data_IF_114239001665
#
_entry.id   IF_114239001665
#
_cell.length_a   1.000
_cell.length_b   1.000
_cell.length_c   1.000
_cell.angle_alpha   90.00
_cell.angle_beta   90.00
_cell.angle_gamma   90.00
#
_symmetry.space_group_name_H-M   'P 1'
#
loop_
_entity.id
_entity.type
_entity.pdbx_description
1 polymer ?
#
# COMPACT_ATOMS: atom_id res chain seq x y z
N UNK A 1 -13.10 -5.31 8.49
CA UNK A 1 -12.14 -5.26 6.65
C UNK A 1 -11.88 -4.25 6.32
N UNK A 2 -11.48 -3.98 5.75
CA UNK A 2 -11.28 -2.30 4.98
C UNK A 2 -11.05 -2.51 3.31
N UNK A 3 -11.29 -1.66 2.66
CA UNK A 3 -10.90 -1.31 1.57
C UNK A 3 -9.62 -1.33 0.96
N UNK A 4 -8.57 -1.23 0.23
CA UNK A 4 -7.21 -1.06 0.28
C UNK A 4 -6.69 -0.54 -1.49
N UNK A 5 -5.89 0.71 -1.10
CA UNK A 5 -5.55 1.85 -2.40
C UNK A 5 -4.43 0.82 -2.89
N UNK A 6 -4.71 0.05 -4.20
CA UNK A 6 -3.52 -0.37 -5.07
C UNK A 6 -3.85 0.30 -6.35
N UNK A 7 -2.46 0.28 -7.20
CA UNK A 7 -2.29 0.29 -8.15
C UNK A 7 -3.12 -0.10 -9.16
N UNK A 8 -4.59 0.56 -9.89
CA UNK A 8 -5.64 0.31 -10.86
C UNK A 8 -5.51 -0.80 -11.66
N UNK A 9 -4.21 -0.85 -12.44
CA UNK A 9 -3.98 -1.84 -13.74
C UNK A 9 -3.66 -3.27 -12.62
N UNK A 10 -2.47 -3.57 -11.67
CA UNK A 10 -2.14 -4.34 -10.72
C UNK A 10 -3.16 -5.41 -10.29
N UNK A 11 -4.48 -4.42 -9.78
CA UNK A 11 -5.96 -4.45 -9.02
C UNK A 11 -6.73 -5.71 -10.35
N UNK A 12 -6.56 -4.80 -11.46
CA UNK A 12 -7.72 -5.77 -12.81
C UNK A 12 -6.49 -6.82 -13.08
N UNK A 13 -5.76 -6.84 -13.01
CA UNK A 13 -4.78 -8.12 -13.41
C UNK A 13 -4.59 -9.41 -12.35
N UNK A 14 -4.70 -8.78 -11.16
CA UNK A 14 -4.85 -10.31 -9.98
C UNK A 14 -6.60 -10.10 -10.03
N UNK A 15 -7.33 -9.56 -10.44
CA UNK A 15 -8.62 -9.96 -10.32
C UNK A 15 -8.72 -11.47 -11.34
N UNK A 16 -8.09 -11.09 -12.64
CA UNK A 16 -8.17 -12.14 -13.97
C UNK A 16 -7.35 -13.24 -13.32
N UNK A 17 -6.18 -13.00 -12.57
CA UNK A 17 -4.83 -14.34 -12.56
C UNK A 17 -5.21 -14.36 -11.37
N UNK A 18 -6.25 -14.35 -10.05
CA UNK A 18 -6.34 -14.85 -8.95
C UNK A 18 -4.80 -14.78 -8.09
N UNK A 19 -4.03 -13.58 -8.41
CA UNK A 19 -2.49 -13.66 -7.96
C UNK A 19 -2.83 -12.32 -6.82
N UNK A 20 -1.73 -12.49 -6.10
CA UNK A 20 -1.42 -11.76 -4.59
C UNK A 20 -1.01 -10.23 -5.03
N UNK A 21 -1.65 -9.15 -4.63
CA UNK A 21 -1.23 -7.68 -5.15
C UNK A 21 -0.76 -7.41 -3.48
N UNK A 22 -0.21 -6.30 -3.28
CA UNK A 22 0.07 -5.75 -2.51
C UNK A 22 -0.80 -4.01 -2.52
N UNK A 23 -1.30 -3.78 -1.00
CA UNK A 23 -1.34 -2.40 -1.12
C UNK A 23 -0.71 -1.34 -0.94
N UNK A 24 -1.04 -0.44 -0.70
CA UNK A 24 -0.45 1.14 -0.29
C UNK A 24 0.00 1.09 0.92
N UNK A 25 -0.66 0.23 1.64
CA UNK A 25 0.07 -0.11 3.07
C UNK A 25 0.85 -1.07 3.82
N UNK A 26 1.30 -1.79 2.23
CA UNK A 26 2.00 -3.17 2.65
C UNK A 26 1.60 -4.15 2.86
N UNK A 27 0.35 -4.55 2.99
CA UNK A 27 -0.77 -5.75 2.70
C UNK A 27 -0.58 -6.63 1.72
N UNK A 28 0.03 -7.69 1.61
CA UNK A 28 -0.75 -8.79 0.85
C UNK A 28 -2.10 -9.32 1.04
N UNK A 29 -2.74 -9.61 0.21
CA UNK A 29 -3.83 -10.47 -0.65
C UNK A 29 -4.33 -10.72 -2.15
N UNK A 30 -4.80 -11.86 -2.25
CA UNK A 30 -5.76 -11.87 -3.59
C UNK A 30 -7.03 -11.48 -3.55
N UNK A 31 -7.90 -10.83 -4.24
CA UNK A 31 -8.91 -10.17 -4.47
C UNK A 31 -9.99 -11.18 -4.57
N UNK A 32 -11.33 -10.73 -3.90
CA UNK A 32 -12.07 -11.90 -4.39
C UNK A 32 -13.34 -11.17 -3.94
N UNK A 33 -13.58 -9.94 -3.34
CA UNK A 33 -14.84 -9.64 -3.16
C UNK A 33 -15.03 -7.87 -3.28
N UNK A 34 -16.12 -7.37 -3.34
CA UNK A 34 -16.52 -6.16 -4.11
C UNK A 34 -15.58 -4.97 -2.58
N UNK A 35 -14.35 -4.08 -3.39
CA UNK A 35 -14.23 -3.35 -2.07
C UNK A 35 -15.21 -1.89 -1.65
N UNK A 36 -16.41 -1.72 -2.02
CA UNK A 36 -17.62 -0.84 -2.16
C UNK A 36 -18.40 -0.77 -0.85
N UNK A 37 -17.78 -2.30 -0.44
CA UNK A 37 -18.87 -2.81 0.79
C UNK A 37 -17.83 -2.38 1.82
N UNK A 38 -16.62 -1.63 2.41
CA UNK A 38 -15.91 -1.27 3.08
C UNK A 38 -15.33 -0.42 3.59
N UNK A 39 -15.19 0.29 4.65
CA UNK A 39 -14.71 1.74 4.74
C UNK A 39 -12.52 1.44 4.53
N UNK A 40 -12.61 2.64 3.21
CA UNK A 40 -10.81 2.40 3.17
C UNK A 40 -10.32 2.39 4.70
N UNK A 41 -9.28 1.44 4.63
CA UNK A 41 -7.78 1.44 5.62
C UNK A 41 -7.47 3.10 5.66
N UNK A 42 -7.24 3.06 6.94
CA UNK A 42 -6.61 4.32 7.21
C UNK A 42 -5.58 4.63 6.63
N UNK A 43 -4.79 4.10 7.55
CA UNK A 43 -3.09 3.91 6.53
C UNK A 43 -3.02 3.87 5.30
N UNK A 44 -3.68 3.66 3.95
CA UNK A 44 -3.58 3.83 2.67
C UNK A 44 -4.50 4.83 2.44
N UNK A 45 -5.86 5.37 3.42
CA UNK A 45 -5.96 6.85 2.88
C UNK A 45 -4.91 7.89 3.23
N UNK A 46 -4.05 7.97 4.28
CA UNK A 46 -3.38 8.62 5.16
C UNK A 46 -1.84 8.99 3.83
N UNK A 47 -1.67 7.75 3.58
CA UNK A 47 -0.53 7.42 2.28
C UNK A 47 -0.95 8.06 1.12
N UNK A 48 -2.06 7.84 0.34
CA UNK A 48 -3.20 8.35 -0.42
C UNK A 48 -3.14 10.43 -0.52
N UNK A 49 -3.28 10.38 0.85
CA UNK A 49 -3.49 11.94 0.63
C UNK A 49 -2.00 12.85 1.13
N UNK A 50 -0.60 11.72 0.92
CA UNK A 50 0.25 12.42 1.62
C UNK A 50 0.98 12.42 0.10
N UNK A 51 0.02 12.20 -1.12
CA UNK A 51 0.65 12.31 -2.44
C UNK A 51 1.67 10.91 -2.87
N UNK A 52 2.49 11.18 -3.85
CA UNK A 52 3.66 10.13 -4.50
C UNK A 52 4.83 11.23 -3.60
N UNK A 53 4.73 11.74 -3.87
CA UNK A 53 6.07 12.70 -3.33
C UNK A 53 6.28 12.77 -1.54
N UNK A 54 5.26 12.94 -0.89
CA UNK A 54 4.91 12.97 0.28
C UNK A 54 5.05 11.56 1.03
N UNK A 55 4.89 10.72 0.15
CA UNK A 55 5.01 9.12 0.68
C UNK A 55 6.46 8.53 0.32
N UNK A 56 7.00 8.98 -0.77
CA UNK A 56 8.44 8.99 -1.00
C UNK A 56 9.13 9.61 0.00
N UNK A 57 9.19 10.91 0.60
CA UNK A 57 10.06 11.87 1.88
C UNK A 57 10.06 10.84 3.09
N UNK A 58 8.66 10.82 3.06
CA UNK A 58 8.25 9.68 4.17
C UNK A 58 9.42 8.32 4.35
N UNK A 59 9.77 7.36 3.10
CA UNK A 59 10.26 6.41 3.34
C UNK A 59 11.46 6.69 3.29
N UNK A 60 12.24 7.82 2.71
CA UNK A 60 13.08 7.97 2.82
C UNK A 60 14.10 8.53 3.86
N UNK A 61 13.02 9.27 4.71
CA UNK A 61 13.25 9.14 6.27
C UNK A 61 13.33 8.00 6.93
N UNK A 62 12.71 7.32 6.67
CA UNK A 62 12.12 5.93 7.71
C UNK A 62 13.87 5.36 7.24
N UNK A 63 13.88 5.01 6.20
CA UNK A 63 15.56 4.56 5.32
C UNK A 63 16.98 4.87 6.02
N UNK A 64 16.88 6.24 6.22
CA UNK A 64 17.93 7.14 6.97
C UNK A 64 17.77 6.96 8.47
N UNK A 65 16.85 6.66 8.77
CA UNK A 65 16.81 6.65 10.75
C UNK A 65 17.25 5.03 10.72
N UNK A 66 16.76 3.75 9.84
CA UNK A 66 17.34 2.46 9.98
C UNK A 66 18.60 2.13 9.41
N UNK A 67 18.60 3.01 8.36
CA UNK A 67 20.52 2.66 8.43
C UNK A 67 21.57 3.52 9.07
N UNK A 68 20.94 3.90 10.03
CA UNK A 68 21.91 5.24 10.84
C UNK A 68 22.27 3.83 11.73
N UNK A 69 21.91 2.36 12.50
CA UNK A 69 22.49 1.38 13.49
C UNK A 69 23.41 0.13 12.66
N UNK A 70 23.97 0.49 12.00
CA UNK A 70 24.91 -0.56 10.82
C UNK A 70 25.95 -0.80 10.92
N UNK A 71 27.22 0.23 11.09
CA UNK A 71 28.44 0.40 11.68
C UNK A 71 29.45 0.84 13.02
N UNK A 72 29.41 -0.31 13.69
CA UNK A 72 29.77 -0.17 14.82
C UNK A 72 31.24 -1.92 14.87
#
# INVERSE_FOLDING_TARGET
>A
RFAHYVEKRKLTQAYVLGTPVIALCGKVWVPSRDPERFPICPECKRLYELGPEGRRREWEERLRREGGSGEA
#
